data_IF_935671936041
#
_entry.id   IF_935671936041
#
_cell.length_a   1.000
_cell.length_b   1.000
_cell.length_c   1.000
_cell.angle_alpha   90.00
_cell.angle_beta   90.00
_cell.angle_gamma   90.00
#
_symmetry.space_group_name_H-M   'P 1'
#
loop_
_entity.id
_entity.type
_entity.pdbx_description
1 polymer ?
#
# COMPACT_ATOMS: atom_id res chain seq x y z
N UNK A 1 -34.33 -18.83 0.41
CA UNK A 1 -33.99 -17.98 1.52
C UNK A 1 -34.98 -16.94 1.41
N UNK A 2 -35.74 -16.54 2.10
CA UNK A 2 -36.43 -15.10 2.12
C UNK A 2 -35.67 -13.90 1.43
N UNK A 3 -35.09 -13.18 0.52
CA UNK A 3 -34.82 -11.98 0.34
C UNK A 3 -35.22 -10.80 1.00
N UNK A 4 -35.57 -10.19 2.00
CA UNK A 4 -36.21 -9.23 2.26
C UNK A 4 -35.68 -7.55 1.77
N UNK A 5 -34.58 -7.77 1.72
CA UNK A 5 -33.80 -6.55 0.97
C UNK A 5 -34.15 -6.56 -0.66
N UNK A 6 -34.17 -7.49 -1.15
CA UNK A 6 -34.11 -7.44 -2.36
C UNK A 6 -35.53 -7.43 -3.04
N UNK A 7 -36.76 -8.16 -2.00
CA UNK A 7 -38.28 -7.60 -2.40
C UNK A 7 -38.49 -6.07 -2.02
N UNK A 8 -38.00 -5.42 -1.10
CA UNK A 8 -38.18 -4.37 -0.68
C UNK A 8 -37.85 -3.15 -1.83
N UNK A 9 -36.72 -3.72 -2.58
CA UNK A 9 -36.59 -2.65 -3.61
C UNK A 9 -36.82 -2.85 -4.98
N UNK A 10 -37.35 -4.04 -5.17
CA UNK A 10 -37.60 -4.81 -6.53
C UNK A 10 -38.96 -4.59 -6.37
N UNK A 11 -40.07 -4.60 -5.31
CA UNK A 11 -41.46 -4.87 -5.28
C UNK A 11 -42.61 -3.60 -4.11
N UNK A 12 -41.14 -2.97 -3.52
CA UNK A 12 -41.98 -2.19 -2.57
C UNK A 12 -42.82 -2.80 -1.54
N UNK A 13 -42.67 -4.20 -0.93
CA UNK A 13 -42.62 -5.28 -0.16
C UNK A 13 -42.23 -5.01 1.28
N UNK A 14 -42.78 -4.71 2.12
CA UNK A 14 -42.22 -4.51 3.49
C UNK A 14 -41.52 -5.94 3.93
N UNK A 15 -40.26 -5.73 4.66
CA UNK A 15 -39.66 -7.23 5.18
C UNK A 15 -40.69 -8.60 5.82
N UNK A 16 -41.71 -7.70 6.43
CA UNK A 16 -42.22 -8.80 7.33
C UNK A 16 -43.34 -9.86 6.18
N UNK A 17 -43.41 -9.19 5.49
CA UNK A 17 -44.06 -10.30 3.93
C UNK A 17 -42.96 -11.22 3.31
N UNK A 18 -41.81 -11.02 3.41
CA UNK A 18 -40.82 -11.48 3.17
C UNK A 18 -40.74 -12.95 3.32
N UNK A 19 -41.24 -13.59 4.40
CA UNK A 19 -41.77 -15.20 4.27
C UNK A 19 -42.71 -15.44 3.10
N UNK A 20 -43.51 -15.08 2.46
CA UNK A 20 -44.67 -15.28 1.88
C UNK A 20 -44.01 -15.73 0.13
N UNK A 21 -43.65 -16.55 -0.43
CA UNK A 21 -43.54 -16.71 -1.92
C UNK A 21 -44.10 -16.55 -2.66
N UNK A 22 -45.55 -16.38 -2.82
CA UNK A 22 -46.17 -15.21 -3.52
C UNK A 22 -46.10 -14.00 -3.92
N UNK A 23 -44.97 -13.40 -3.18
CA UNK A 23 -44.38 -12.16 -3.24
C UNK A 23 -43.73 -11.70 -4.38
N UNK A 24 -42.83 -12.95 -4.32
CA UNK A 24 -41.70 -12.85 -5.38
C UNK A 24 -41.77 -12.25 -6.75
N UNK A 25 -42.50 -11.92 -7.49
CA UNK A 25 -43.11 -11.91 -8.67
C UNK A 25 -42.40 -10.87 -9.87
N UNK A 26 -41.56 -10.07 -9.14
CA UNK A 26 -40.80 -8.93 -9.70
C UNK A 26 -40.00 -9.22 -11.08
N UNK A 27 -39.87 -9.41 -11.76
CA UNK A 27 -38.89 -9.62 -12.79
C UNK A 27 -37.48 -8.89 -12.89
N UNK A 28 -37.56 -8.41 -11.62
CA UNK A 28 -35.94 -8.10 -11.76
C UNK A 28 -34.82 -9.23 -10.94
N UNK A 29 -35.69 -10.09 -10.38
CA UNK A 29 -34.88 -11.11 -9.76
C UNK A 29 -34.58 -12.01 -10.84
N UNK A 30 -34.72 -12.06 -11.86
CA UNK A 30 -34.34 -12.87 -13.19
C UNK A 30 -33.30 -11.62 -14.18
N UNK A 31 -33.42 -10.49 -13.82
CA UNK A 31 -32.80 -9.35 -14.87
C UNK A 31 -31.68 -9.64 -14.94
N UNK A 32 -30.67 -9.56 -15.70
CA UNK A 32 -29.01 -9.76 -16.14
C UNK A 32 -28.36 -8.59 -15.34
N UNK A 33 -28.92 -7.22 -15.59
CA UNK A 33 -28.16 -6.63 -14.78
C UNK A 33 -27.99 -6.84 -12.81
N UNK A 34 -28.78 -7.22 -12.21
CA UNK A 34 -29.23 -7.68 -11.05
C UNK A 34 -28.31 -9.53 -10.99
N UNK A 35 -28.27 -10.09 -11.71
CA UNK A 35 -28.43 -11.57 -11.79
C UNK A 35 -26.42 -11.53 -11.72
N UNK A 36 -25.78 -10.61 -13.33
CA UNK A 36 -24.61 -10.56 -13.15
C UNK A 36 -23.72 -10.17 -12.31
N UNK A 37 -24.08 -9.11 -11.46
CA UNK A 37 -23.85 -8.57 -10.40
C UNK A 37 -24.12 -9.31 -9.14
N UNK A 38 -24.47 -10.37 -8.91
CA UNK A 38 -24.26 -11.45 -8.05
C UNK A 38 -23.36 -12.65 -8.56
N UNK A 39 -23.14 -12.99 -9.90
CA UNK A 39 -22.24 -13.72 -10.63
C UNK A 39 -20.89 -14.72 -9.37
N UNK A 40 -21.31 -15.63 -9.36
CA UNK A 40 -20.66 -16.87 -8.24
C UNK A 40 -18.59 -16.76 -8.36
N UNK A 41 -18.48 -15.94 -9.87
CA UNK A 41 -16.84 -16.42 -9.97
C UNK A 41 -16.63 -14.87 -9.43
N UNK A 42 -16.76 -13.84 -9.38
CA UNK A 42 -16.99 -12.52 -9.89
C UNK A 42 -17.91 -11.13 -8.89
N UNK A 43 -18.61 -11.83 -7.95
CA UNK A 43 -20.25 -10.40 -7.58
C UNK A 43 -19.14 -9.57 -6.89
N UNK A 44 -20.17 -8.26 -7.95
CA UNK A 44 -20.08 -6.57 -7.86
C UNK A 44 -20.63 -6.37 -7.07
N UNK A 45 -20.86 -6.87 -5.38
CA UNK A 45 -22.10 -6.04 -4.51
C UNK A 45 -22.14 -4.58 -4.92
N UNK A 46 -20.72 -4.13 -4.87
CA UNK A 46 -21.51 -2.33 -5.08
C UNK A 46 -21.84 -2.19 -6.40
N UNK A 47 -22.04 -2.44 -7.25
CA UNK A 47 -22.53 -2.67 -8.63
C UNK A 47 -24.23 -3.01 -8.35
N UNK A 48 -24.64 -3.96 -7.79
CA UNK A 48 -26.03 -4.68 -7.33
C UNK A 48 -26.51 -3.77 -6.32
N UNK A 49 -26.00 -3.36 -5.11
CA UNK A 49 -26.50 -1.84 -4.20
C UNK A 49 -26.58 -0.94 -5.23
N UNK A 50 -25.41 -0.38 -5.98
CA UNK A 50 -25.67 1.10 -6.97
C UNK A 50 -26.66 1.40 -7.98
N UNK A 51 -26.94 0.10 -8.35
CA UNK A 51 -28.62 0.00 -9.24
C UNK A 51 -29.18 -0.02 -8.71
N UNK A 52 -30.17 -0.14 -7.28
CA UNK A 52 -31.14 0.48 -6.36
C UNK A 52 -30.96 1.84 -6.16
N UNK A 53 -29.59 2.44 -6.01
CA UNK A 53 -29.79 3.85 -5.58
C UNK A 53 -29.50 5.28 -6.99
N UNK A 54 -29.18 4.20 -7.75
CA UNK A 54 -29.35 5.11 -9.03
C UNK A 54 -30.64 5.27 -9.88
N UNK A 55 -31.66 4.25 -9.48
CA UNK A 55 -32.99 4.29 -9.84
C UNK A 55 -33.78 4.94 -9.02
N UNK A 56 -34.78 5.91 -9.34
CA UNK A 56 -35.84 6.65 -8.81
C UNK A 56 -36.53 5.41 -8.24
N UNK A 57 -37.10 4.65 -8.96
CA UNK A 57 -37.96 3.65 -8.90
C UNK A 57 -38.24 2.69 -7.46
N UNK A 58 -36.40 2.31 -7.52
CA UNK A 58 -36.27 0.97 -6.99
C UNK A 58 -35.88 1.87 -5.38
N UNK A 59 -35.43 3.54 -5.49
CA UNK A 59 -35.55 3.97 -4.34
C UNK A 59 -36.97 4.33 -3.75
N UNK A 60 -37.68 4.84 -4.35
CA UNK A 60 -38.71 4.81 -3.83
C UNK A 60 -39.63 3.54 -3.24
N UNK A 61 -39.43 2.54 -4.57
CA UNK A 61 -40.10 1.36 -3.75
C UNK A 61 -39.37 1.13 -1.77
N UNK A 62 -37.75 1.22 -1.99
CA UNK A 62 -37.92 0.73 -0.45
C UNK A 62 -38.15 1.71 0.37
N UNK A 63 -38.83 2.94 0.10
CA UNK A 63 -39.64 4.01 1.06
C UNK A 63 -40.76 3.45 1.18
N UNK A 64 -41.54 2.71 0.40
CA UNK A 64 -42.58 2.48 0.35
C UNK A 64 -42.50 0.77 1.02
N UNK A 65 -41.61 0.41 1.28
CA UNK A 65 -41.16 -0.72 1.62
C UNK A 65 -40.95 -0.23 3.43
N UNK A 66 -40.60 0.55 4.07
CA UNK A 66 -40.58 0.84 5.14
C UNK A 66 -39.07 0.98 5.30
N UNK A 67 -37.95 0.96 4.58
CA UNK A 67 -36.67 1.26 4.75
C UNK A 67 -36.31 2.61 4.60
N UNK A 68 -35.48 3.51 5.26
CA UNK A 68 -35.34 4.78 5.52
C UNK A 68 -34.38 5.21 4.15
N UNK A 69 -34.52 6.75 3.54
CA UNK A 69 -34.23 6.82 2.62
C UNK A 69 -32.56 6.82 2.14
N UNK A 70 -31.92 7.14 3.54
CA UNK A 70 -30.35 6.54 3.36
C UNK A 70 -29.79 5.33 3.83
N UNK A 71 -30.49 4.37 3.34
CA UNK A 71 -30.42 2.73 3.57
C UNK A 71 -29.00 2.22 3.11
N UNK A 72 -28.48 3.00 1.61
CA UNK A 72 -27.18 2.59 1.31
C UNK A 72 -26.48 3.57 1.70
N UNK A 73 -26.92 4.83 1.31
CA UNK A 73 -26.07 6.17 1.33
C UNK A 73 -26.47 6.79 2.12
N UNK A 74 -24.92 7.49 2.77
CA UNK A 74 -25.45 8.38 3.70
C UNK A 74 -26.30 9.93 3.67
N UNK A 75 -26.38 9.87 2.61
CA UNK A 75 -26.50 11.23 1.64
C UNK A 75 -27.37 10.67 0.33
N UNK A 76 -28.41 10.66 0.47
CA UNK A 76 -29.09 10.34 -0.68
C UNK A 76 -29.31 11.55 -1.81
N UNK A 77 -29.48 12.65 -1.62
CA UNK A 77 -30.38 13.43 -1.68
C UNK A 77 -28.80 14.59 -2.70
N UNK A 78 -27.50 14.01 -2.42
CA UNK A 78 -26.25 15.11 -3.10
C UNK A 78 -25.81 13.91 -3.93
N UNK A 79 -26.16 14.21 -5.28
CA UNK A 79 -25.53 14.14 -6.32
C UNK A 79 -23.86 14.81 -6.53
N UNK A 80 -23.08 13.90 -6.72
CA UNK A 80 -21.81 14.36 -7.27
C UNK A 80 -20.45 13.84 -5.85
N UNK A 81 -20.97 13.60 -4.77
CA UNK A 81 -20.23 13.56 -4.02
C UNK A 81 -19.48 14.80 -3.44
N UNK A 82 -19.01 14.45 -2.01
CA UNK A 82 -18.64 15.80 -0.90
C UNK A 82 -16.68 15.46 -1.26
N UNK A 83 -16.12 16.89 -1.55
CA UNK A 83 -14.84 16.82 -1.71
C UNK A 83 -14.89 17.78 -0.29
N UNK A 84 -13.66 16.85 0.82
CA UNK A 84 -13.44 17.43 1.92
C UNK A 84 -12.17 17.47 2.13
N UNK A 85 -11.26 18.50 2.64
CA UNK A 85 -9.93 18.96 2.31
C UNK A 85 -9.64 18.67 3.87
N UNK A 86 -8.88 17.66 4.40
CA UNK A 86 -8.51 17.38 5.53
C UNK A 86 -6.94 17.03 5.25
N UNK A 87 -6.28 17.13 6.25
CA UNK A 87 -4.79 16.91 6.58
C UNK A 87 -4.87 15.94 7.56
N UNK A 88 -5.33 14.52 7.17
CA UNK A 88 -5.20 13.30 7.62
C UNK A 88 -4.21 12.43 7.48
N UNK A 89 -3.21 12.98 6.68
CA UNK A 89 -1.55 12.44 5.42
C UNK A 89 -1.33 12.09 7.13
N UNK A 90 -0.85 10.68 7.67
CA UNK A 90 0.19 10.52 8.28
C UNK A 90 0.81 9.46 7.64
N UNK A 91 2.41 9.62 8.51
CA UNK A 91 3.30 8.81 7.89
C UNK A 91 4.46 8.09 9.32
N UNK A 92 4.57 6.63 9.12
CA UNK A 92 5.37 5.82 10.13
C UNK A 92 6.88 5.46 9.66
N UNK A 93 7.59 5.68 10.55
CA UNK A 93 8.89 5.04 10.23
C UNK A 93 9.65 4.64 11.09
N UNK A 94 10.07 3.18 11.12
CA UNK A 94 10.74 2.65 12.05
C UNK A 94 11.98 2.25 11.71
N UNK A 95 12.98 2.25 12.16
CA UNK A 95 14.64 1.74 12.28
C UNK A 95 14.96 1.07 12.99
N UNK A 96 15.92 -0.10 12.63
CA UNK A 96 17.29 -0.24 13.23
C UNK A 96 18.07 -0.55 12.72
N UNK A 97 19.51 -0.16 13.68
CA UNK A 97 20.81 0.18 13.57
C UNK A 97 21.90 -0.43 14.09
N UNK A 98 22.03 -1.22 13.49
CA UNK A 98 23.39 -2.33 14.32
C UNK A 98 24.69 -1.90 13.17
N UNK A 99 25.94 -1.55 14.61
CA UNK A 99 27.14 -0.89 14.34
C UNK A 99 28.45 -2.05 14.92
N UNK A 100 29.12 -2.29 13.92
CA UNK A 100 30.01 -3.43 13.99
C UNK A 100 31.96 -2.61 14.19
N UNK A 101 32.21 -2.77 14.87
CA UNK A 101 33.72 -1.97 15.31
C UNK A 101 34.39 -2.93 15.76
N UNK A 102 35.82 -3.01 14.64
CA UNK A 102 36.88 -4.09 15.29
C UNK A 102 37.94 -3.19 14.94
N UNK A 103 38.95 -2.81 16.02
CA UNK A 103 40.00 -2.42 16.14
C UNK A 103 41.12 -3.14 15.28
N UNK A 104 42.04 -2.34 14.73
CA UNK A 104 43.37 -2.95 13.98
C UNK A 104 43.72 -4.24 14.81
N UNK A 105 43.52 -5.25 14.55
CA UNK A 105 44.41 -6.04 15.38
C UNK A 105 45.05 -7.30 13.80
N UNK A 106 45.82 -7.98 14.30
CA UNK A 106 46.96 -8.70 13.17
C UNK A 106 46.34 -8.27 11.76
N UNK A 107 46.34 -6.88 11.71
CA UNK A 107 46.54 -6.52 10.08
C UNK A 107 45.04 -5.86 9.79
N UNK A 108 43.90 -6.62 10.48
CA UNK A 108 42.56 -6.20 9.92
C UNK A 108 42.01 -5.13 11.07
N UNK A 109 41.31 -4.19 10.32
CA UNK A 109 40.49 -3.11 10.67
C UNK A 109 38.83 -3.21 10.16
N UNK A 110 37.88 -3.22 11.36
CA UNK A 110 36.69 -3.79 10.04
C UNK A 110 35.55 -2.48 11.02
N UNK A 111 34.80 -1.37 10.24
CA UNK A 111 33.63 -0.61 10.63
C UNK A 111 32.78 -1.24 9.37
N UNK A 112 31.18 -1.86 10.04
CA UNK A 112 30.32 -1.91 9.40
C UNK A 112 29.40 -1.32 10.30
N UNK A 113 28.42 -0.74 9.50
CA UNK A 113 27.22 -0.13 9.89
C UNK A 113 25.96 -0.34 9.03
N UNK A 114 24.38 -1.58 9.80
CA UNK A 114 23.42 -2.35 8.75
C UNK A 114 22.22 -1.27 9.44
N UNK A 115 21.58 -0.69 8.37
CA UNK A 115 20.20 0.01 9.08
C UNK A 115 18.68 -0.65 8.03
N UNK A 116 18.19 -1.19 9.25
CA UNK A 116 17.36 -1.50 8.79
C UNK A 116 15.97 -0.55 9.08
N UNK A 117 15.30 -0.55 7.36
CA UNK A 117 13.92 0.23 7.89
C UNK A 117 12.35 0.02 7.06
N UNK A 118 11.61 0.50 7.97
CA UNK A 118 10.32 0.60 7.26
C UNK A 118 9.28 2.06 7.42
N UNK A 119 9.01 2.23 6.28
CA UNK A 119 7.98 3.30 5.72
C UNK A 119 6.99 3.31 5.55
N UNK A 120 5.84 3.59 5.91
CA UNK A 120 4.14 3.70 6.06
C UNK A 120 3.66 4.75 5.64
N UNK A 121 2.92 4.82 4.86
CA UNK A 121 2.05 6.17 4.69
C UNK A 121 0.55 5.77 4.61
N UNK A 122 -0.10 6.24 4.90
CA UNK A 122 -2.17 6.43 4.42
C UNK A 122 -2.44 6.60 3.35
N UNK A 123 -1.49 7.95 3.05
CA UNK A 123 -1.70 8.82 1.66
C UNK A 123 -0.71 9.09 1.29
N UNK A 124 -0.42 9.21 0.17
CA UNK A 124 0.78 9.23 -0.84
C UNK A 124 -0.22 10.45 -1.30
N UNK A 125 0.76 11.65 -0.76
CA UNK A 125 0.52 12.60 -1.87
C UNK A 125 1.62 13.51 -2.29
N UNK A 126 2.04 13.91 -3.61
CA UNK A 126 3.35 15.01 -4.24
C UNK A 126 2.21 16.43 -3.85
N UNK A 127 1.51 16.38 -4.14
CA UNK A 127 0.87 17.73 -4.15
C UNK A 127 -0.41 17.67 -3.82
N UNK A 128 -1.00 19.18 -2.78
CA UNK A 128 -2.05 19.52 -2.74
C UNK A 128 -3.18 19.12 -3.41
N UNK A 129 -2.91 19.01 -4.42
CA UNK A 129 -3.97 18.65 -6.01
C UNK A 129 -4.71 17.31 -6.19
N UNK A 130 -3.55 16.92 -5.12
CA UNK A 130 -3.98 14.97 -5.65
C UNK A 130 -4.94 14.45 -4.89
N UNK A 131 -6.07 14.46 -5.20
CA UNK A 131 -7.23 13.78 -4.28
C UNK A 131 -6.79 12.80 -4.33
N UNK A 132 -6.99 11.98 -2.85
CA UNK A 132 -7.36 10.76 -2.50
C UNK A 132 -8.71 9.76 -2.05
N UNK A 133 -9.07 8.86 -2.15
CA UNK A 133 -10.07 8.64 -1.43
C UNK A 133 -9.85 7.33 -0.58
N UNK A 134 -9.64 7.41 0.51
CA UNK A 134 -9.53 6.47 1.22
C UNK A 134 -10.42 5.13 1.35
N UNK A 135 -9.96 4.27 1.77
CA UNK A 135 -11.02 3.01 1.99
C UNK A 135 -11.93 2.90 2.51
N UNK A 136 -11.70 4.03 3.18
CA UNK A 136 -13.01 4.08 4.62
C UNK A 136 -12.66 5.15 5.19
N UNK A 137 -14.09 6.04 5.20
CA UNK A 137 -14.00 7.70 5.74
C UNK A 137 -13.97 7.47 7.84
N UNK A 138 -14.04 6.03 8.11
CA UNK A 138 -14.39 5.83 9.32
C UNK A 138 -13.07 5.85 10.16
N UNK A 139 -12.18 5.00 9.92
CA UNK A 139 -10.59 4.35 9.79
C UNK A 139 -9.28 4.36 8.42
N UNK A 140 -8.78 5.26 8.55
CA UNK A 140 -7.99 5.56 8.51
C UNK A 140 -6.38 4.45 8.08
N UNK A 141 -6.45 3.99 9.36
CA UNK A 141 -5.37 2.66 9.37
C UNK A 141 -5.58 1.53 8.03
N UNK A 142 -7.02 1.96 7.82
CA UNK A 142 -6.77 0.68 6.36
C UNK A 142 -6.43 1.09 5.71
N UNK A 143 -6.08 2.28 5.32
CA UNK A 143 -5.13 2.47 3.78
C UNK A 143 -4.09 2.69 4.16
N UNK A 144 -2.93 2.15 5.27
CA UNK A 144 -1.82 2.07 5.39
C UNK A 144 -1.19 1.45 4.58
N UNK A 145 -0.20 2.19 3.64
CA UNK A 145 0.88 0.91 2.65
C UNK A 145 1.75 1.26 2.61
N UNK A 146 3.01 0.68 2.76
CA UNK A 146 4.28 0.80 2.09
C UNK A 146 4.29 2.12 1.56
N UNK A 147 5.75 2.56 1.82
CA UNK A 147 5.75 4.14 1.61
C UNK A 147 6.95 4.26 0.08
N UNK A 148 6.38 4.55 -1.03
CA UNK A 148 7.05 4.21 -2.11
C UNK A 148 8.38 4.91 -2.33
N UNK A 149 8.93 5.37 -1.05
CA UNK A 149 10.37 6.11 -1.30
C UNK A 149 10.73 5.38 0.28
N UNK A 150 9.89 4.08 0.62
CA UNK A 150 10.99 3.38 1.90
C UNK A 150 12.13 2.70 1.60
N UNK A 151 13.29 2.80 1.71
CA UNK A 151 14.62 2.18 2.20
C UNK A 151 14.88 1.05 2.81
N UNK A 152 14.41 -0.05 2.31
CA UNK A 152 14.37 -1.18 3.49
C UNK A 152 15.71 -1.67 4.10
N UNK A 153 17.02 -1.66 3.51
CA UNK A 153 18.19 -2.38 3.73
C UNK A 153 18.81 -1.09 3.82
N UNK A 154 20.14 -0.83 4.24
CA UNK A 154 21.30 0.39 3.85
C UNK A 154 22.25 -0.68 4.60
N UNK A 155 23.48 -0.98 3.86
CA UNK A 155 24.60 -1.46 4.97
C UNK A 155 25.87 -0.62 4.15
N UNK A 156 26.60 -0.02 5.20
CA UNK A 156 27.92 0.38 4.82
C UNK A 156 28.99 -0.48 5.54
N UNK A 157 30.15 0.00 4.94
CA UNK A 157 31.14 -1.48 5.38
C UNK A 157 32.85 -0.54 5.09
N UNK A 158 33.70 -0.14 6.30
CA UNK A 158 35.17 0.14 5.83
C UNK A 158 35.49 -1.24 6.45
N UNK A 159 36.75 -1.19 5.19
CA UNK A 159 37.95 -2.32 5.94
C UNK A 159 39.21 -2.65 5.66
N UNK A 160 40.06 -2.10 6.73
CA UNK A 160 41.71 -2.49 6.34
C UNK A 160 42.43 -3.46 6.64
N UNK A 161 43.02 -4.45 5.76
CA UNK A 161 43.14 -5.56 5.48
C UNK A 161 45.26 -5.14 5.34
N UNK A 162 45.76 -5.56 6.16
CA UNK A 162 47.34 -5.50 5.92
C UNK A 162 47.91 -6.51 5.54
N UNK A 163 47.90 -7.00 4.56
CA UNK A 163 48.67 -8.30 4.19
C UNK A 163 49.83 -8.78 4.60
N UNK A 164 50.79 -9.88 5.33
CA UNK A 164 51.79 -9.94 5.70
C UNK A 164 53.16 -10.46 4.35
N UNK A 165 53.60 -9.40 3.46
CA UNK A 165 53.98 -9.85 2.38
C UNK A 165 54.80 -8.75 2.45
N UNK A 166 56.14 -8.72 2.90
CA UNK A 166 57.31 -8.01 2.76
C UNK A 166 58.26 -7.81 3.75
N UNK A 167 59.90 -7.49 3.46
CA UNK A 167 60.95 -8.05 4.30
C UNK A 167 60.64 -7.23 5.90
N UNK A 168 60.86 -8.36 6.26
CA UNK A 168 60.41 -8.39 8.06
C UNK A 168 59.54 -8.59 8.34
N UNK A 169 58.47 -9.49 7.86
CA UNK A 169 57.38 -10.18 8.84
C UNK A 169 57.39 -11.85 7.85
N UNK A 170 57.02 -12.42 9.09
CA UNK A 170 56.83 -13.84 9.51
C UNK A 170 56.52 -14.73 8.46
N UNK A 171 56.16 -14.42 7.30
CA UNK A 171 56.48 -15.13 5.88
C UNK A 171 56.74 -14.79 4.16
N UNK A 172 57.71 -15.15 4.06
CA UNK A 172 58.60 -14.99 2.61
C UNK A 172 59.53 -13.62 2.23
N UNK A 173 60.33 -13.98 3.48
CA UNK A 173 61.63 -13.28 3.47
C UNK A 173 62.50 -13.28 2.26
N UNK A 174 62.43 -13.71 1.23
CA UNK A 174 62.97 -14.05 -0.01
C UNK A 174 62.73 -13.49 -1.59
N UNK A 175 61.39 -13.49 -1.50
CA UNK A 175 61.49 -12.66 -3.02
C UNK A 175 61.49 -11.31 -3.03
N UNK A 176 62.91 -11.07 -3.45
CA UNK A 176 63.00 -9.88 -4.18
C UNK A 176 61.80 -9.19 -5.63
N UNK A 177 61.36 -8.19 -5.99
CA UNK A 177 60.71 -7.76 -6.66
C UNK A 177 59.46 -8.22 -6.84
N UNK A 178 58.31 -7.71 -6.10
CA UNK A 178 56.83 -7.39 -6.00
C UNK A 178 56.85 -5.92 -4.90
N UNK A 179 57.01 -5.29 -6.00
CA UNK A 179 56.38 -3.96 -5.96
C UNK A 179 55.29 -4.13 -5.92
N UNK A 180 54.43 -4.65 -4.34
CA UNK A 180 52.97 -4.96 -3.99
C UNK A 180 52.49 -3.64 -4.18
N UNK A 181 51.88 -2.70 -5.29
CA UNK A 181 50.64 -1.87 -4.99
C UNK A 181 49.50 -1.62 -3.48
N UNK A 182 50.14 -0.38 -3.03
CA UNK A 182 48.89 -0.74 -2.34
C UNK A 182 47.95 -0.18 -3.17
N UNK A 183 47.23 -1.18 -2.63
CA UNK A 183 45.89 -1.53 -3.00
C UNK A 183 44.98 -1.08 -1.72
N UNK A 184 44.71 0.23 -2.15
CA UNK A 184 43.59 0.81 -1.22
C UNK A 184 42.53 0.42 -1.84
N UNK A 185 42.06 -0.70 -1.67
CA UNK A 185 40.75 -1.13 -2.60
C UNK A 185 39.74 -0.30 -1.17
N UNK A 186 39.26 1.09 -1.20
CA UNK A 186 38.68 1.87 -0.90
C UNK A 186 37.92 1.80 -2.14
N UNK A 187 36.65 0.78 -2.14
CA UNK A 187 35.47 1.41 -2.91
C UNK A 187 34.80 2.52 -1.91
N UNK A 188 35.04 3.63 -2.33
CA UNK A 188 34.06 4.29 -2.00
C UNK A 188 32.78 4.51 -2.26
N UNK A 189 32.30 3.44 -2.43
CA UNK A 189 30.82 3.70 -2.49
C UNK A 189 29.90 4.93 -1.45
N UNK A 190 30.09 5.84 -1.92
CA UNK A 190 29.68 7.11 -1.65
C UNK A 190 28.42 6.99 -2.62
N UNK A 191 27.39 5.84 -2.51
CA UNK A 191 26.25 5.96 -2.99
C UNK A 191 25.60 4.76 -2.26
N UNK A 192 24.39 5.54 -1.73
CA UNK A 192 23.78 4.44 -0.76
C UNK A 192 23.43 2.90 -1.59
N UNK A 193 23.41 1.90 -0.72
CA UNK A 193 22.96 0.84 -1.37
C UNK A 193 21.69 0.58 -0.65
N UNK A 194 20.73 1.28 -1.36
CA UNK A 194 19.48 0.84 -0.86
C UNK A 194 18.54 0.21 -1.77
N UNK A 195 18.21 -0.99 -1.40
CA UNK A 195 16.95 -1.98 -2.15
C UNK A 195 15.85 -1.77 -1.29
N UNK A 196 15.27 -1.49 -2.53
CA UNK A 196 13.38 -0.89 -1.66
C UNK A 196 12.66 -0.09 -2.44
N UNK A 197 13.40 0.78 -3.68
CA UNK A 197 12.29 1.70 -4.12
C UNK A 197 11.23 0.82 -4.72
N UNK A 198 10.08 1.30 -4.84
CA UNK A 198 8.98 0.35 -5.46
C UNK A 198 9.12 0.71 -6.87
N UNK A 199 9.17 0.33 -8.05
CA UNK A 199 8.90 0.87 -8.68
C UNK A 199 8.10 1.29 -10.08
N UNK A 200 8.06 3.26 -9.67
CA UNK A 200 6.63 3.72 -9.90
C UNK A 200 7.20 3.98 -11.78
N UNK A 201 7.02 3.20 -12.72
CA UNK A 201 7.32 4.20 -14.09
C UNK A 201 6.37 4.95 -14.06
N UNK A 202 6.20 6.16 -13.47
CA UNK A 202 5.38 7.12 -13.74
C UNK A 202 6.05 8.85 -13.70
N UNK A 203 6.28 9.31 -15.07
CA UNK A 203 6.42 10.50 -14.98
C UNK A 203 8.10 11.27 -14.39
N UNK A 204 8.63 11.67 -15.82
CA UNK A 204 10.42 12.35 -16.14
C UNK A 204 10.29 13.52 -14.79
N UNK A 205 11.64 13.30 -14.41
CA UNK A 205 12.41 14.11 -14.18
C UNK A 205 13.71 14.21 -13.78
N UNK A 206 14.61 14.10 -14.77
CA UNK A 206 16.31 14.54 -14.90
C UNK A 206 15.92 15.62 -14.84
N UNK A 207 16.68 16.17 -13.27
CA UNK A 207 17.69 17.68 -13.94
C UNK A 207 19.11 17.27 -12.54
N UNK A 208 20.32 16.95 -13.39
CA UNK A 208 21.29 16.66 -12.55
C UNK A 208 22.42 18.06 -11.73
N UNK A 209 23.50 17.15 -11.58
CA UNK A 209 24.24 18.94 -11.57
C UNK A 209 25.76 17.27 -11.66
#
# INVERSE_FOLDING_TARGET
MPLPIMLAFFSGVAAANAGDPARYTSTQFGNATFVNALAVNGPSMGTFSGNFTSNATFRGNGLVAGLPANFFLLNPGKLGGAWSIENNGRTWYDSIQVELRRRLSRGLLVQGNYVFSRAFTNAFASSSAVAGQPSTLRDFSLSKTMSPFAIIHALKANWIWELPFGKNQLIGGGAGAFRSHHRRMGVPRCGPIQSGTPFNMGNVRLVGR
#
